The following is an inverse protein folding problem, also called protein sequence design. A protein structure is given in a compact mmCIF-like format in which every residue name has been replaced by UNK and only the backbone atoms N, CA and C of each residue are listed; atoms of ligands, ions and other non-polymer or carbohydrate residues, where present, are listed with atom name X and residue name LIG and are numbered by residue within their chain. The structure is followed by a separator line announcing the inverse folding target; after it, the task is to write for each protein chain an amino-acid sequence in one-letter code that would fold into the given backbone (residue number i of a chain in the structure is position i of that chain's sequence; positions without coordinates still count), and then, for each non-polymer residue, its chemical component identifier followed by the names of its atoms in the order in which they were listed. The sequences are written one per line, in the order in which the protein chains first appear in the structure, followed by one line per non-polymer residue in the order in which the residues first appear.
data_IF_634776965446
#
_entry.id   IF_634776965446
#
_cell.length_a   1.000
_cell.length_b   1.000
_cell.length_c   1.000
_cell.angle_alpha   90.00
_cell.angle_beta   90.00
_cell.angle_gamma   90.00
#
_symmetry.space_group_name_H-M   'P 1'
#
loop_
_entity.id
_entity.type
_entity.pdbx_description
1 polymer ?
#
# COMPACT_ATOMS: atom_id res chain seq x y z
N UNK A 1 38.19 12.05 7.86
CA UNK A 1 36.32 12.19 7.86
C UNK A 1 36.30 10.89 7.28
N UNK A 2 36.10 9.82 8.00
CA UNK A 2 35.36 8.63 7.42
C UNK A 2 33.73 8.83 6.71
N UNK A 3 33.63 8.62 5.41
CA UNK A 3 32.48 8.97 4.62
C UNK A 3 31.94 7.20 4.95
N UNK A 4 30.77 7.83 6.13
CA UNK A 4 30.10 6.69 7.24
C UNK A 4 29.26 6.17 6.14
N UNK A 5 29.07 5.26 5.13
CA UNK A 5 28.62 4.97 4.29
C UNK A 5 27.37 4.47 4.77
N UNK A 6 26.12 5.07 4.49
CA UNK A 6 24.85 5.18 4.54
C UNK A 6 24.57 3.48 4.68
N UNK A 7 24.15 2.81 5.99
CA UNK A 7 23.67 1.20 6.24
C UNK A 7 22.37 1.03 5.13
N UNK A 8 22.39 -0.29 5.02
CA UNK A 8 21.00 -0.69 4.04
C UNK A 8 19.99 -0.36 4.77
N UNK A 9 19.84 -0.40 5.89
CA UNK A 9 18.59 -0.05 6.49
C UNK A 9 18.21 1.38 6.45
N UNK A 10 19.51 2.39 6.64
CA UNK A 10 19.26 3.58 6.48
C UNK A 10 18.89 4.21 5.05
N UNK A 11 19.41 3.17 4.38
CA UNK A 11 18.69 3.55 2.77
C UNK A 11 17.54 3.19 2.16
N UNK A 12 17.05 1.98 2.75
CA UNK A 12 15.63 1.66 2.51
C UNK A 12 14.57 2.46 3.04
N UNK A 13 14.90 2.96 4.13
CA UNK A 13 14.04 4.37 5.22
C UNK A 13 14.31 5.46 3.94
N UNK A 14 15.70 5.78 3.82
CA UNK A 14 15.64 7.36 3.01
C UNK A 14 15.03 6.93 1.63
N UNK A 15 14.60 5.85 1.11
CA UNK A 15 13.87 5.60 0.02
C UNK A 15 12.48 5.33 0.30
N UNK A 16 11.91 4.97 1.05
CA UNK A 16 10.82 5.35 1.36
C UNK A 16 10.27 6.57 1.97
N UNK A 17 10.57 7.22 2.64
CA UNK A 17 10.43 9.00 3.31
C UNK A 17 10.48 9.46 2.01
N UNK A 18 11.44 9.47 0.84
CA UNK A 18 11.59 10.08 -0.70
C UNK A 18 10.23 9.31 -1.12
N UNK A 19 9.82 8.37 -1.20
CA UNK A 19 8.57 7.86 -1.92
C UNK A 19 7.46 8.42 -1.48
N UNK A 20 7.10 9.00 0.23
CA UNK A 20 6.13 9.71 0.86
C UNK A 20 6.20 10.83 0.87
N UNK A 21 6.97 11.46 0.56
CA UNK A 21 7.15 13.01 -0.25
C UNK A 21 6.86 12.84 -1.53
N UNK A 22 7.00 12.44 -2.63
CA UNK A 22 7.04 12.54 -4.08
C UNK A 22 5.25 12.14 -3.75
N UNK A 23 4.27 11.21 -3.20
CA UNK A 23 3.26 10.81 -3.30
C UNK A 23 2.54 12.04 -2.70
N UNK A 24 3.14 13.00 -1.75
CA UNK A 24 2.12 13.90 -1.77
C UNK A 24 2.57 15.04 -2.55
N UNK A 25 2.94 15.24 -3.07
CA UNK A 25 3.13 16.32 -4.20
C UNK A 25 2.16 15.65 -5.26
N UNK A 26 2.05 14.58 -5.32
CA UNK A 26 1.10 13.50 -6.78
C UNK A 26 -0.61 14.15 -5.89
N UNK A 27 -0.61 14.24 -4.93
CA UNK A 27 -2.23 14.66 -4.46
C UNK A 27 -2.33 16.20 -4.60
N UNK A 28 -1.56 16.95 -4.84
CA UNK A 28 -1.46 18.15 -5.08
C UNK A 28 -1.81 18.59 -6.48
N UNK A 29 -0.78 17.88 -7.44
CA UNK A 29 -0.85 17.96 -8.68
C UNK A 29 -2.20 17.45 -9.28
N UNK A 30 -2.58 16.58 -8.84
CA UNK A 30 -3.86 15.41 -9.28
C UNK A 30 -5.09 16.28 -8.53
N UNK A 31 -5.28 16.88 -7.85
CA UNK A 31 -6.01 18.19 -7.39
C UNK A 31 -6.04 19.42 -8.60
N UNK A 32 -4.80 19.87 -8.08
CA UNK A 32 -4.95 20.74 -9.41
C UNK A 32 -5.52 20.91 -10.76
N UNK A 33 -4.86 19.70 -11.65
CA UNK A 33 -5.71 19.41 -12.88
C UNK A 33 -6.95 18.84 -12.83
N UNK A 34 -7.55 18.02 -11.80
CA UNK A 34 -8.79 17.68 -11.90
C UNK A 34 -9.61 18.80 -11.47
N UNK A 35 -9.13 20.09 -10.22
CA UNK A 35 -10.17 21.06 -10.24
C UNK A 35 -10.05 21.91 -12.10
N UNK A 36 -8.80 21.95 -12.66
CA UNK A 36 -8.88 22.98 -13.64
C UNK A 36 -9.73 22.53 -14.65
N UNK A 37 -9.92 20.83 -14.90
CA UNK A 37 -10.47 20.16 -15.89
C UNK A 37 -12.36 20.32 -15.46
N UNK A 38 -12.31 20.45 -14.47
CA UNK A 38 -13.47 20.81 -14.18
C UNK A 38 -14.02 21.91 -14.21
N UNK A 39 -13.28 22.89 -14.57
CA UNK A 39 -13.66 24.45 -14.71
C UNK A 39 -13.86 24.35 -16.20
N UNK A 40 -12.92 23.63 -16.79
CA UNK A 40 -12.89 23.95 -18.32
C UNK A 40 -14.23 23.02 -19.16
N UNK A 41 -14.98 22.33 -18.68
CA UNK A 41 -16.03 21.58 -18.98
C UNK A 41 -16.73 22.09 -20.19
N UNK A 42 -16.81 21.41 -21.09
CA UNK A 42 -17.29 22.14 -22.83
C UNK A 42 -16.79 22.86 -23.26
N UNK A 43 -15.32 23.28 -22.58
CA UNK A 43 -14.47 24.71 -23.56
C UNK A 43 -13.53 23.67 -24.70
N UNK A 44 -13.04 24.34 -25.47
CA UNK A 44 -11.74 23.82 -26.50
C UNK A 44 -10.98 23.24 -25.71
N UNK A 45 -10.39 23.90 -24.43
CA UNK A 45 -9.35 23.31 -23.34
C UNK A 45 -9.76 22.15 -23.04
N UNK A 46 -10.69 21.46 -22.74
CA UNK A 46 -11.57 20.08 -22.28
C UNK A 46 -10.24 18.69 -22.94
N UNK A 47 -9.77 19.06 -24.47
CA UNK A 47 -8.83 18.29 -25.49
C UNK A 47 -7.80 18.07 -24.50
N UNK A 48 -6.76 19.26 -23.82
CA UNK A 48 -5.29 19.54 -23.82
C UNK A 48 -5.52 19.04 -22.09
N UNK A 49 -6.75 19.92 -21.83
CA UNK A 49 -6.54 18.96 -20.05
C UNK A 49 -6.74 17.52 -19.80
N UNK A 50 -7.68 16.96 -20.56
CA UNK A 50 -7.37 15.74 -20.67
C UNK A 50 -5.91 14.89 -21.24
N UNK A 51 -5.48 15.11 -22.12
CA UNK A 51 -3.67 15.19 -22.45
C UNK A 51 -2.87 14.99 -21.38
N UNK A 52 -3.16 16.43 -20.26
CA UNK A 52 -2.25 16.67 -19.42
C UNK A 52 -2.96 15.83 -18.01
N UNK A 53 -3.95 15.54 -18.30
CA UNK A 53 -4.48 14.18 -17.07
C UNK A 53 -3.23 13.02 -17.24
N UNK A 54 -3.72 12.82 -18.55
CA UNK A 54 -2.96 11.15 -19.10
C UNK A 54 -1.56 11.21 -18.84
N UNK A 55 -1.01 12.38 -18.91
CA UNK A 55 0.64 12.73 -18.97
C UNK A 55 0.79 11.97 -17.39
N UNK A 56 0.08 12.80 -16.40
CA UNK A 56 0.31 13.01 -15.09
C UNK A 56 0.00 11.76 -14.50
N UNK A 57 -1.20 10.78 -15.02
CA UNK A 57 -1.36 9.26 -14.72
C UNK A 57 -0.45 8.76 -15.42
N UNK A 58 0.74 8.59 -16.36
CA UNK A 58 1.21 8.09 -16.91
C UNK A 58 2.77 8.40 -15.87
N UNK A 59 2.96 9.64 -15.40
CA UNK A 59 4.34 9.78 -14.23
C UNK A 59 4.27 9.62 -13.48
N UNK A 60 2.70 9.19 -12.70
CA UNK A 60 3.06 8.34 -11.82
C UNK A 60 2.63 7.04 -11.55
N UNK A 61 2.48 6.25 -12.62
CA UNK A 61 2.75 4.88 -12.76
C UNK A 61 4.56 4.69 -13.02
N UNK A 62 5.08 5.76 -13.22
CA UNK A 62 6.59 5.57 -13.45
C UNK A 62 7.01 5.84 -12.76
N UNK A 63 6.51 6.70 -10.96
CA UNK A 63 6.87 6.84 -10.14
C UNK A 63 6.73 5.51 -9.35
N UNK A 64 5.62 5.09 -10.01
CA UNK A 64 5.85 3.67 -8.97
C UNK A 64 6.56 2.38 -9.49
N UNK A 65 6.71 2.70 -10.83
CA UNK A 65 7.96 1.62 -11.15
C UNK A 65 9.10 2.00 -10.96
N UNK A 66 9.67 2.67 -10.87
CA UNK A 66 10.93 3.50 -10.08
C UNK A 66 10.87 3.25 -8.80
N UNK A 67 10.27 3.61 -8.15
CA UNK A 67 10.35 2.44 -6.43
C UNK A 67 10.35 1.32 -5.99
N UNK A 68 9.18 0.69 -7.23
CA UNK A 68 9.43 -0.67 -6.59
C UNK A 68 10.93 -1.68 -7.59
N UNK A 69 11.32 -0.50 -8.37
CA UNK A 69 12.87 -0.86 -8.67
C UNK A 69 13.73 -0.73 -8.02
N UNK A 70 13.54 0.54 -7.29
CA UNK A 70 14.71 1.29 -6.11
C UNK A 70 14.69 -0.25 -4.93
N UNK A 71 13.36 -0.86 -4.37
CA UNK A 71 13.23 -1.48 -3.61
C UNK A 71 13.53 -2.76 -3.83
N UNK A 72 13.93 -3.79 -5.03
CA UNK A 72 14.54 -4.47 -5.99
C UNK A 72 16.03 -4.60 -5.53
N UNK A 73 16.27 -3.24 -6.06
CA UNK A 73 17.59 -2.80 -5.86
C UNK A 73 18.16 -3.16 -4.43
N UNK A 74 17.62 -2.48 -3.16
CA UNK A 74 17.99 -2.50 -2.01
C UNK A 74 17.67 -3.87 -1.26
N UNK A 75 17.13 -4.75 -1.54
CA UNK A 75 16.22 -5.78 -0.67
C UNK A 75 17.51 -7.11 -0.99
N UNK A 76 18.20 -7.34 -1.61
CA UNK A 76 19.51 -8.24 -2.01
C UNK A 76 20.07 -8.64 -0.41
N UNK A 77 19.32 -9.75 0.58
CA UNK A 77 19.73 -10.18 1.55
C UNK A 77 19.49 -9.17 2.63
N UNK A 78 19.23 -8.66 2.43
CA UNK A 78 18.06 -7.02 4.15
C UNK A 78 16.72 -6.92 2.94
N UNK A 79 15.90 -8.49 2.61
CA UNK A 79 14.52 -8.23 2.47
C UNK A 79 13.67 -8.10 3.47
N UNK A 80 13.49 -8.79 4.38
CA UNK A 80 12.81 -8.80 6.18
C UNK A 80 12.37 -7.29 6.75
N UNK A 81 13.32 -6.15 6.37
CA UNK A 81 13.29 -5.00 6.61
C UNK A 81 11.82 -4.38 5.62
N UNK A 82 11.77 -4.95 4.78
CA UNK A 82 10.72 -4.73 3.68
C UNK A 82 9.18 -5.31 4.38
N UNK A 83 9.47 -6.67 4.66
CA UNK A 83 8.63 -7.42 5.42
C UNK A 83 8.00 -6.70 6.80
N UNK A 84 8.52 -6.62 7.63
CA UNK A 84 8.53 -5.94 8.96
C UNK A 84 9.05 -4.22 9.08
N UNK A 85 8.80 -3.14 8.49
CA UNK A 85 9.60 -2.05 8.56
C UNK A 85 9.54 -1.53 9.70
N UNK A 86 10.39 -0.56 9.81
CA UNK A 86 10.73 0.33 11.17
C UNK A 86 10.48 1.48 11.00
N UNK A 87 9.98 1.40 9.47
CA UNK A 87 9.50 3.18 9.38
C UNK A 87 7.97 3.12 9.47
N UNK A 88 7.11 1.93 9.48
CA UNK A 88 5.64 1.91 9.29
C UNK A 88 5.44 1.74 10.91
N UNK A 89 4.41 1.95 11.19
CA UNK A 89 3.14 1.81 12.63
C UNK A 89 3.06 0.29 12.38
N UNK A 90 2.80 0.15 13.89
CA UNK A 90 2.60 -1.45 14.10
C UNK A 90 1.27 -1.49 13.24
N UNK A 91 0.23 -1.13 13.17
CA UNK A 91 -1.15 -1.31 12.08
C UNK A 91 -0.55 -1.28 10.57
N UNK A 92 0.50 -0.70 9.89
CA UNK A 92 0.71 -0.91 9.03
C UNK A 92 1.30 -2.08 8.48
N UNK A 93 2.37 -2.39 9.24
CA UNK A 93 3.07 -3.99 10.15
C UNK A 93 2.03 -5.33 9.88
N UNK A 94 0.74 -4.96 10.60
CA UNK A 94 -0.19 -6.04 10.54
C UNK A 94 -0.93 -6.25 9.37
N UNK A 95 -1.08 -4.95 8.25
CA UNK A 95 -1.55 -5.29 7.15
C UNK A 95 -1.10 -5.63 5.81
N UNK A 96 0.52 -5.32 6.35
CA UNK A 96 1.28 -5.80 4.91
C UNK A 96 1.26 -6.85 4.10
N UNK A 97 1.39 -7.38 2.95
CA UNK A 97 1.74 -8.36 2.18
C UNK A 97 2.79 -8.33 1.62
N UNK A 98 3.46 -9.22 1.82
CA UNK A 98 4.70 -9.49 0.86
C UNK A 98 5.94 -7.82 0.46
N UNK A 99 5.46 -7.01 1.73
CA UNK A 99 6.18 -5.55 1.87
C UNK A 99 5.62 -4.46 1.03
N UNK A 100 4.06 -4.69 0.93
CA UNK A 100 3.20 -3.53 0.68
C UNK A 100 1.57 -4.13 0.50
N UNK A 101 0.97 -3.13 0.01
CA UNK A 101 -0.40 -3.83 -0.24
C UNK A 101 -0.75 -5.26 -0.68
N UNK A 102 -2.25 -5.34 -0.91
CA UNK A 102 -2.51 -6.24 -1.32
C UNK A 102 -3.09 -6.06 -2.93
N UNK A 103 -2.99 -6.43 -3.91
CA UNK A 103 -3.29 -5.81 -5.16
C UNK A 103 -4.63 -5.67 -5.46
N UNK A 104 -5.62 -6.46 -5.21
CA UNK A 104 -6.87 -6.74 -4.25
C UNK A 104 -7.55 -5.81 -4.09
N UNK A 105 -6.83 -4.87 -2.87
CA UNK A 105 -7.19 -3.87 -2.54
C UNK A 105 -7.89 -2.51 -3.48
N UNK A 106 -6.93 -2.89 -4.64
CA UNK A 106 -7.16 -1.43 -5.83
C UNK A 106 -8.56 -2.00 -6.13
N UNK A 107 -8.99 -2.97 -6.14
CA UNK A 107 -10.19 -3.04 -6.69
C UNK A 107 -11.02 -2.96 -5.99
N UNK A 108 -10.72 -3.19 -4.16
CA UNK A 108 -12.13 -2.68 -3.10
C UNK A 108 -12.36 -1.06 -3.07
N UNK A 109 -11.00 -0.75 -3.89
CA UNK A 109 -11.00 0.75 -4.00
C UNK A 109 -11.90 1.69 -4.65
N UNK A 110 -11.86 0.73 -6.18
CA UNK A 110 -12.73 1.12 -6.98
C UNK A 110 -14.53 0.95 -6.97
N UNK A 111 -14.76 -0.51 -5.89
CA UNK A 111 -16.03 -0.47 -5.79
C UNK A 111 -16.63 0.01 -4.78
N UNK A 112 -15.49 0.97 -3.83
CA UNK A 112 -15.95 1.64 -2.81
C UNK A 112 -16.14 3.03 -3.31
N UNK A 113 -15.39 3.38 -4.19
CA UNK A 113 -15.46 4.62 -4.24
C UNK A 113 -16.90 4.69 -5.74
N UNK A 114 -17.09 3.65 -6.53
CA UNK A 114 -18.10 3.46 -7.28
C UNK A 114 -19.52 3.55 -6.70
N UNK A 115 -19.74 2.51 -5.40
CA UNK A 115 -20.87 2.10 -4.48
C UNK A 115 -21.13 3.48 -3.54
N UNK A 116 -20.24 3.75 -2.88
CA UNK A 116 -20.80 5.15 -2.18
C UNK A 116 -21.25 6.21 -2.78
N UNK A 117 -20.91 6.70 -4.26
CA UNK A 117 -21.56 7.78 -5.08
C UNK A 117 -23.04 7.33 -5.98
N UNK A 118 -22.63 6.05 -6.09
CA UNK A 118 -24.15 5.33 -6.54
C UNK A 118 -25.33 5.74 -5.46
N UNK A 119 -25.46 5.45 -4.37
CA UNK A 119 -25.72 5.29 -2.98
C UNK A 119 -26.08 6.96 -2.66
N UNK A 120 -25.35 8.31 -3.00
CA UNK A 120 -25.77 9.42 -2.93
C UNK A 120 -26.44 9.65 -3.84
N UNK A 121 -26.23 9.45 -5.13
CA UNK A 121 -27.31 9.77 -6.13
C UNK A 121 -28.77 8.89 -5.72
N UNK A 122 -28.67 7.74 -5.91
CA UNK A 122 -29.81 6.98 -5.14
C UNK A 122 -30.79 7.83 -4.56
N UNK A 123 -29.95 8.10 -2.75
CA UNK A 123 -29.96 8.96 -2.07
C UNK A 123 -31.15 10.49 -2.21
N UNK A 124 -30.72 11.10 -3.32
CA UNK A 124 -31.05 12.10 -3.88
C UNK A 124 -31.89 12.15 -4.66
N UNK A 125 -32.20 11.21 -5.79
CA UNK A 125 -33.51 11.16 -6.34
C UNK A 125 -34.49 10.92 -5.72
N UNK A 126 -34.26 9.44 -4.53
CA UNK A 126 -35.75 9.64 -3.62
C UNK A 126 -35.89 10.19 -2.57
N UNK A 127 -34.96 11.68 -2.41
CA UNK A 127 -35.39 12.59 -1.40
C UNK A 127 -35.79 13.92 -2.21
N UNK A 128 -36.46 13.72 -3.79
CA UNK A 128 -36.47 15.08 -4.71
C UNK A 128 -36.22 16.52 -4.11
N UNK A 129 -35.31 16.41 -4.07
CA UNK A 129 -34.01 17.23 -3.80
C UNK A 129 -34.16 18.06 -5.18
N UNK A 130 -34.87 18.54 -5.81
CA UNK A 130 -34.92 19.39 -7.26
C UNK A 130 -34.10 20.62 -6.77
N UNK A 131 -32.78 20.94 -7.00
CA UNK A 131 -32.44 22.16 -6.69
C UNK A 131 -30.79 22.22 -5.92
N UNK A 132 -30.36 21.32 -5.35
CA UNK A 132 -28.66 21.64 -4.74
C UNK A 132 -27.85 21.11 -6.04
N UNK A 133 -27.22 22.04 -6.45
CA UNK A 133 -26.33 22.66 -7.10
C UNK A 133 -25.23 21.70 -7.00
N UNK A 134 -24.88 20.76 -7.91
CA UNK A 134 -23.86 19.47 -7.99
C UNK A 134 -22.50 20.03 -7.70
N UNK A 135 -22.38 21.52 -7.67
CA UNK A 135 -21.36 21.85 -7.78
C UNK A 135 -20.19 22.18 -6.10
N UNK A 136 -20.90 21.79 -5.23
CA UNK A 136 -20.78 21.80 -3.76
C UNK A 136 -20.05 20.65 -3.15
N UNK A 137 -20.07 19.45 -3.66
CA UNK A 137 -19.34 18.09 -3.14
C UNK A 137 -18.17 17.86 -4.42
N UNK A 138 -17.38 18.08 -3.65
CA UNK A 138 -15.73 17.62 -4.41
C UNK A 138 -15.49 16.61 -4.86
N UNK A 139 -16.30 15.52 -5.54
CA UNK A 139 -15.98 14.58 -5.91
C UNK A 139 -17.13 13.76 -6.74
N UNK A 140 -16.89 12.68 -7.84
CA UNK A 140 -15.91 12.49 -8.59
C UNK A 140 -16.21 11.68 -9.93
N UNK A 141 -15.58 11.79 -11.13
CA UNK A 141 -15.45 10.81 -12.35
C UNK A 141 -15.74 9.33 -11.90
N UNK A 142 -15.31 8.73 -10.60
CA UNK A 142 -15.74 7.14 -11.08
C UNK A 142 -17.12 6.84 -10.73
N UNK A 143 -17.97 7.84 -10.34
CA UNK A 143 -19.39 7.21 -10.64
C UNK A 143 -20.16 7.31 -11.47
N UNK A 144 -19.78 7.43 -13.01
CA UNK A 144 -19.76 7.01 -14.21
C UNK A 144 -19.04 6.02 -15.00
N UNK A 145 -18.44 4.94 -14.13
CA UNK A 145 -17.97 3.77 -14.74
C UNK A 145 -18.96 3.34 -15.15
N UNK A 146 -18.81 2.63 -16.50
CA UNK A 146 -19.42 2.36 -17.50
C UNK A 146 -19.71 0.45 -17.27
N UNK A 147 -20.97 -0.16 -17.37
CA UNK A 147 -20.92 -1.53 -17.31
C UNK A 147 -20.01 -2.52 -17.96
N UNK A 148 -19.37 -2.14 -19.05
CA UNK A 148 -18.10 -2.47 -19.44
C UNK A 148 -16.62 -2.48 -19.02
N UNK A 149 -16.84 -1.45 -18.34
CA UNK A 149 -15.26 -1.07 -17.33
C UNK A 149 -15.37 -2.14 -16.30
N UNK A 150 -16.74 -1.91 -15.65
CA UNK A 150 -16.75 -2.58 -14.25
C UNK A 150 -16.81 -4.52 -14.80
N UNK A 151 -17.40 -4.79 -15.63
CA UNK A 151 -16.85 -6.29 -16.09
C UNK A 151 -15.42 -6.37 -16.30
N UNK A 152 -14.75 -5.59 -17.19
CA UNK A 152 -13.17 -5.84 -17.65
C UNK A 152 -12.77 -5.75 -15.89
N UNK A 153 -13.09 -5.00 -14.86
CA UNK A 153 -12.16 -4.71 -13.70
C UNK A 153 -12.26 -6.06 -12.69
N UNK A 154 -13.69 -6.55 -13.02
CA UNK A 154 -13.72 -7.63 -12.40
C UNK A 154 -13.26 -8.83 -12.88
N UNK A 155 -13.22 -9.23 -14.05
CA UNK A 155 -12.63 -10.00 -15.03
C UNK A 155 -11.02 -10.24 -14.80
N UNK A 156 -10.62 -9.03 -14.67
CA UNK A 156 -9.08 -8.39 -14.14
C UNK A 156 -8.66 -8.88 -12.47
N UNK A 157 -10.21 -8.25 -11.99
CA UNK A 157 -9.86 -8.84 -10.40
C UNK A 157 -9.91 -10.25 -10.13
N UNK A 158 -10.62 -11.30 -10.81
CA UNK A 158 -10.72 -12.55 -10.29
C UNK A 158 -9.03 -12.87 -11.00
N UNK A 159 -8.80 -12.55 -12.15
CA UNK A 159 -7.08 -13.22 -12.19
C UNK A 159 -5.93 -12.78 -11.16
N UNK A 160 -6.15 -11.38 -10.87
CA UNK A 160 -5.22 -11.25 -10.06
C UNK A 160 -4.94 -12.01 -8.91
N UNK A 161 -6.92 -12.16 -8.14
CA UNK A 161 -6.83 -12.94 -7.18
C UNK A 161 -5.87 -14.30 -7.58
N UNK A 162 -6.11 -15.19 -8.29
CA UNK A 162 -5.25 -16.28 -8.66
C UNK A 162 -3.74 -16.13 -8.72
N UNK A 163 -3.17 -14.93 -9.25
CA UNK A 163 -1.70 -14.89 -8.66
C UNK A 163 -1.43 -14.14 -7.39
N UNK A 164 -2.17 -14.17 -6.54
CA UNK A 164 -2.13 -13.46 -5.11
C UNK A 164 -2.03 -15.19 -4.48
N UNK A 165 -2.78 -15.61 -4.89
CA UNK A 165 -3.03 -17.19 -4.08
C UNK A 165 -1.97 -17.65 -4.42
N UNK A 166 -1.18 -18.17 -5.58
CA UNK A 166 0.06 -18.68 -5.94
C UNK A 166 1.21 -17.81 -5.12
N UNK A 167 1.11 -16.69 -5.24
CA UNK A 167 2.17 -16.18 -4.34
C UNK A 167 2.37 -16.07 -2.99
N UNK A 168 1.35 -16.35 -2.32
CA UNK A 168 1.10 -16.62 -0.62
C UNK A 168 1.25 -18.10 -0.21
N UNK A 169 0.79 -18.82 -1.19
CA UNK A 169 1.23 -20.05 -1.54
C UNK A 169 2.62 -20.08 -1.22
N UNK A 170 3.87 -19.49 -2.67
CA UNK A 170 5.28 -19.31 -1.99
C UNK A 170 5.50 -18.42 -0.59
N UNK A 171 4.80 -17.62 -0.10
CA UNK A 171 5.51 -17.54 1.18
C UNK A 171 5.10 -17.83 2.21
N UNK A 172 4.13 -18.93 2.21
CA UNK A 172 3.59 -19.44 3.39
C UNK A 172 5.07 -20.95 3.33
N UNK A 173 5.06 -21.71 1.91
CA UNK A 173 6.21 -22.47 2.32
C UNK A 173 7.76 -21.84 2.96
N UNK A 174 7.70 -20.58 2.48
CA UNK A 174 9.00 -19.77 3.34
C UNK A 174 8.87 -19.69 4.57
N UNK A 175 7.86 -19.17 5.03
CA UNK A 175 8.08 -19.49 6.49
C UNK A 175 7.50 -20.76 7.02
N UNK A 176 7.64 -22.08 6.44
CA UNK A 176 7.48 -23.25 6.97
C UNK A 176 9.35 -23.73 6.73
N UNK A 177 9.97 -23.70 5.75
CA UNK A 177 11.23 -23.52 5.68
C UNK A 177 11.94 -22.73 6.80
N UNK A 178 11.45 -22.06 7.46
CA UNK A 178 12.59 -21.67 8.90
C UNK A 178 12.63 -22.61 9.92
N UNK A 179 11.58 -23.13 10.00
CA UNK A 179 11.69 -25.03 10.81
C UNK A 179 12.12 -26.11 10.45
N UNK A 180 12.99 -26.12 9.34
CA UNK A 180 13.66 -27.00 8.73
C UNK A 180 14.86 -26.94 8.68
N UNK A 181 15.85 -28.34 8.39
CA UNK A 181 17.30 -28.51 7.88
C UNK A 181 17.63 -27.11 7.49
N UNK A 182 18.85 -26.84 7.80
CA UNK A 182 19.69 -27.23 8.66
C UNK A 182 19.17 -26.17 10.14
N UNK A 183 18.13 -25.24 10.07
CA UNK A 183 17.78 -24.68 10.75
C UNK A 183 17.49 -25.56 12.64
N UNK A 184 16.49 -26.40 12.14
CA UNK A 184 15.71 -27.13 13.30
C UNK A 184 16.43 -27.57 14.19
N UNK A 185 17.81 -28.44 13.15
CA UNK A 185 18.68 -29.70 13.51
C UNK A 185 20.01 -29.34 14.42
N UNK A 186 20.32 -28.41 13.98
CA UNK A 186 21.45 -27.48 14.58
C UNK A 186 20.65 -26.94 16.07
N UNK A 187 19.69 -26.12 15.97
CA UNK A 187 18.68 -25.70 17.18
C UNK A 187 18.70 -26.64 18.52
N UNK A 188 18.48 -27.92 17.74
CA UNK A 188 18.47 -28.80 19.22
C UNK A 188 19.78 -29.76 19.19
N UNK A 189 20.68 -29.38 18.37
CA UNK A 189 21.78 -30.25 18.60
C UNK A 189 23.17 -29.45 19.39
N UNK A 190 22.77 -28.06 19.21
CA UNK A 190 23.54 -27.13 20.09
C UNK A 190 23.23 -26.67 21.29
N UNK A 191 24.10 -27.00 22.85
CA UNK A 191 24.43 -26.57 24.00
C UNK A 191 23.80 -25.69 24.92
N UNK A 192 23.65 -24.95 23.47
CA UNK A 192 23.44 -22.95 24.05
C UNK A 192 22.99 -22.79 22.70
N UNK A 193 21.60 -21.64 23.11
CA UNK A 193 20.66 -21.10 22.47
C UNK A 193 21.36 -19.81 22.09
N UNK A 194 21.30 -19.75 20.29
CA UNK A 194 21.46 -18.88 19.47
C UNK A 194 23.26 -18.47 19.32
N UNK A 195 23.86 -19.73 19.38
CA UNK A 195 25.80 -20.03 19.16
C UNK A 195 25.34 -19.70 17.35
N UNK A 196 26.77 -19.31 17.01
CA UNK A 196 26.74 -18.47 15.43
C UNK A 196 27.19 -20.07 15.07
N UNK A 197 26.22 -19.75 13.81
CA UNK A 197 26.28 -21.19 12.64
C UNK A 197 26.31 -21.24 11.63
N UNK A 198 27.42 -21.23 10.72
CA UNK A 198 27.76 -21.26 9.71
C UNK A 198 26.91 -21.71 8.84
N UNK A 199 25.99 -23.00 8.52
CA UNK A 199 25.11 -23.68 7.88
C UNK A 199 23.67 -23.19 8.28
N UNK A 200 23.51 -22.51 9.19
CA UNK A 200 22.37 -21.48 9.85
C UNK A 200 22.15 -20.20 8.95
N UNK A 201 23.05 -19.48 9.20
CA UNK A 201 23.39 -18.27 8.68
C UNK A 201 23.79 -17.98 7.04
N UNK A 202 23.55 -19.45 5.87
CA UNK A 202 23.30 -19.64 4.96
C UNK A 202 22.24 -19.83 4.60
N UNK A 203 21.82 -20.52 5.19
CA UNK A 203 20.06 -21.03 5.21
C UNK A 203 19.33 -19.78 5.09
N UNK A 204 19.57 -18.81 6.21
CA UNK A 204 18.98 -17.69 6.51
C UNK A 204 19.07 -16.49 5.16
N UNK A 205 20.41 -16.36 4.86
CA UNK A 205 21.25 -15.61 3.91
C UNK A 205 19.88 -16.19 2.51
N UNK A 206 19.73 -17.70 2.26
CA UNK A 206 19.11 -18.01 1.08
C UNK A 206 17.31 -17.71 1.22
N UNK A 207 16.88 -17.84 2.36
CA UNK A 207 15.41 -17.37 2.95
C UNK A 207 15.27 -15.92 2.64
N UNK A 208 16.50 -14.99 2.83
CA UNK A 208 16.11 -13.71 2.75
C UNK A 208 16.40 -13.36 0.77
N UNK A 209 17.09 -14.32 0.15
CA UNK A 209 17.22 -14.14 -1.22
C UNK A 209 15.35 -14.65 -2.09
N UNK A 210 15.58 -15.43 -1.22
CA UNK A 210 13.83 -16.15 -1.63
C UNK A 210 12.89 -14.68 -1.49
N UNK A 211 12.58 -14.32 0.14
CA UNK A 211 12.01 -13.37 0.35
C UNK A 211 12.02 -11.56 -0.47
N UNK A 212 13.56 -11.71 -1.01
CA UNK A 212 13.54 -10.60 -1.51
C UNK A 212 12.95 -10.93 -3.41
N UNK A 213 13.38 -12.12 -3.82
CA UNK A 213 12.41 -12.33 -5.14
C UNK A 213 10.76 -12.07 -5.34
N UNK A 214 10.53 -12.90 -3.74
CA UNK A 214 9.01 -12.48 -3.53
C UNK A 214 8.53 -11.06 -3.86
N UNK A 215 9.14 -10.41 -3.25
CA UNK A 215 8.95 -8.69 -3.03
C UNK A 215 8.55 -8.44 -4.14
N UNK A 216 10.26 -8.09 -5.16
CA UNK A 216 10.22 -8.07 -6.89
C UNK A 216 9.17 -8.57 -7.47
N UNK A 217 8.68 -10.00 -7.29
CA UNK A 217 7.16 -10.50 -7.90
C UNK A 217 5.91 -9.20 -7.59
N UNK A 218 5.84 -9.31 -6.06
CA UNK A 218 4.62 -8.27 -5.91
C UNK A 218 4.66 -7.35 -6.10
N UNK A 219 5.88 -6.35 -6.14
CA UNK A 219 5.84 -5.20 -6.45
C UNK A 219 5.47 -5.15 -8.08
N UNK A 220 6.26 -6.21 -8.75
CA UNK A 220 5.57 -6.23 -9.87
C UNK A 220 4.22 -6.06 -10.70
N UNK A 221 3.19 -7.11 -9.77
CA UNK A 221 2.00 -7.87 -9.37
C UNK A 221 1.37 -6.22 -9.46
N UNK A 222 1.97 -5.35 -8.59
CA UNK A 222 0.84 -4.61 -8.02
C UNK A 222 1.10 -3.60 -8.85
N UNK A 223 2.43 -2.93 -9.66
CA UNK A 223 2.66 -2.14 -10.52
C UNK A 223 1.52 -2.43 -11.92
N UNK A 224 1.91 -3.89 -12.67
CA UNK A 224 0.74 -4.45 -13.48
C UNK A 224 -0.46 -3.99 -13.45
N UNK A 225 -1.16 -4.59 -12.09
CA UNK A 225 -2.34 -4.23 -11.43
C UNK A 225 -2.86 -2.65 -11.98
N UNK A 226 -2.54 -1.85 -11.07
CA UNK A 226 -2.41 -0.31 -11.79
C UNK A 226 -2.44 0.13 -12.72
N UNK A 227 -1.49 -0.15 -13.48
CA UNK A 227 -1.19 0.02 -14.81
C UNK A 227 -2.92 -0.39 -15.94
N UNK A 228 -3.34 -1.61 -15.65
CA UNK A 228 -4.59 -2.49 -15.86
C UNK A 228 -5.17 -1.91 -15.37
N UNK A 229 -6.11 -1.06 -14.57
CA UNK A 229 -6.99 -0.39 -13.74
C UNK A 229 -7.29 0.56 -14.99
N UNK A 230 -5.78 1.49 -14.58
CA UNK A 230 -5.78 2.60 -14.90
C UNK A 230 -6.29 2.62 -17.02
N UNK A 231 -5.74 1.39 -17.39
CA UNK A 231 -6.14 0.79 -18.95
C UNK A 231 -7.43 1.03 -19.62
N UNK A 232 -8.20 0.36 -18.44
CA UNK A 232 -9.49 0.19 -18.38
C UNK A 232 -10.61 2.09 -18.26
N UNK A 233 -9.88 2.81 -17.43
CA UNK A 233 -10.25 3.85 -17.12
C UNK A 233 -10.16 5.11 -17.95
N UNK A 234 -11.14 6.03 -17.83
CA UNK A 234 -11.11 7.35 -18.35
C UNK A 234 -10.28 8.20 -17.44
N UNK A 235 -9.41 9.27 -18.31
CA UNK A 235 -8.43 9.77 -17.66
C UNK A 235 -8.84 10.21 -16.57
N UNK A 236 -10.07 10.80 -16.45
CA UNK A 236 -10.46 11.55 -14.97
C UNK A 236 -11.07 10.88 -14.59
N UNK A 237 -11.51 9.47 -14.45
CA UNK A 237 -11.74 8.17 -13.54
C UNK A 237 -10.44 7.83 -13.18
N UNK A 238 -9.31 7.43 -14.13
CA UNK A 238 -7.91 6.99 -13.43
C UNK A 238 -7.05 7.84 -12.38
N UNK A 239 -6.99 9.39 -12.65
CA UNK A 239 -6.87 10.75 -11.68
C UNK A 239 -7.46 10.48 -10.31
N UNK A 240 -8.49 10.48 -10.91
CA UNK A 240 -10.01 10.27 -9.61
C UNK A 240 -9.19 8.96 -8.58
N UNK A 241 -9.34 7.78 -9.19
CA UNK A 241 -8.82 6.61 -8.69
C UNK A 241 -7.43 6.54 -7.73
N UNK A 242 -6.58 7.27 -8.71
CA UNK A 242 -5.08 7.25 -8.08
C UNK A 242 -5.08 7.96 -7.27
N UNK A 243 -5.70 9.24 -7.20
CA UNK A 243 -5.93 10.16 -5.95
C UNK A 243 -6.55 9.79 -5.07
N UNK A 244 -7.41 9.33 -4.87
CA UNK A 244 -7.97 8.37 -3.81
C UNK A 244 -6.76 7.06 -2.87
N UNK A 245 -6.79 6.68 -3.71
CA UNK A 245 -5.29 5.53 -3.54
C UNK A 245 -4.12 6.33 -2.97
N UNK A 246 -3.61 7.67 -3.76
CA UNK A 246 -2.34 7.52 -2.86
C UNK A 246 -2.86 8.24 -1.53
N UNK A 247 -4.04 9.12 -1.04
CA UNK A 247 -4.48 9.26 -0.22
C UNK A 247 -4.92 8.53 1.16
N UNK A 248 -5.22 7.65 0.48
CA UNK A 248 -5.71 6.38 1.05
C UNK A 248 -4.47 5.85 2.17
N UNK A 249 -3.67 5.44 1.07
CA UNK A 249 -2.27 5.11 1.78
C UNK A 249 -1.26 6.59 2.77
N UNK A 250 -1.18 7.73 2.25
CA UNK A 250 -0.93 8.64 3.40
C UNK A 250 -1.64 9.09 4.81
N UNK A 251 -3.10 8.65 4.78
CA UNK A 251 -3.92 8.82 5.24
C UNK A 251 -3.91 7.60 6.54
N UNK A 252 -3.73 6.38 5.91
CA UNK A 252 -3.07 5.22 6.93
C UNK A 252 -1.92 5.18 7.89
N UNK A 253 -1.01 6.07 7.25
CA UNK A 253 0.13 6.26 7.69
C UNK A 253 0.22 7.14 9.00
N UNK A 254 -0.29 8.66 9.11
CA UNK A 254 -1.33 9.11 9.44
C UNK A 254 -2.03 9.12 10.71
N UNK A 255 -3.07 8.02 10.26
CA UNK A 255 -3.90 7.25 11.38
C UNK A 255 -3.03 6.67 12.41
N UNK A 256 -2.43 5.79 11.73
CA UNK A 256 -1.48 4.34 12.50
C UNK A 256 -0.98 5.70 13.48
N UNK A 257 -0.06 6.56 13.01
CA UNK A 257 0.93 7.33 14.09
C UNK A 257 0.27 7.56 15.29
N UNK A 258 -0.65 8.44 15.17
CA UNK A 258 -1.71 8.86 15.75
C UNK A 258 -2.66 8.05 17.29
N UNK A 259 -3.07 6.75 16.03
CA UNK A 259 -3.30 5.39 17.17
C UNK A 259 -2.28 5.60 18.36
N UNK A 260 -1.18 5.25 17.60
CA UNK A 260 0.48 4.98 18.23
C UNK A 260 0.36 5.69 19.68
N UNK A 261 0.42 6.79 19.77
CA UNK A 261 0.41 8.22 20.04
C UNK A 261 -0.71 8.34 21.27
N UNK A 262 -1.68 7.98 20.88
CA UNK A 262 -2.86 7.66 21.85
C UNK A 262 -2.60 6.36 22.77
N UNK A 263 -2.18 5.47 22.34
CA UNK A 263 -2.26 4.06 22.88
C UNK A 263 -0.72 4.39 23.95
N UNK A 264 0.00 5.01 23.90
CA UNK A 264 1.53 5.20 24.42
C UNK A 264 0.67 6.57 25.74
N UNK A 265 -0.25 7.01 25.59
CA UNK A 265 -0.39 7.96 26.73
C UNK A 265 -1.77 6.92 27.17
N UNK A 266 -2.43 6.19 27.14
CA UNK A 266 -2.91 5.41 27.95
C UNK A 266 -2.29 4.37 28.82
N UNK A 267 -2.01 4.97 30.22
CA UNK A 267 -1.44 4.68 31.40
C UNK A 267 -2.50 3.65 31.73
N UNK A 268 -1.95 2.35 32.10
CA UNK A 268 -2.30 1.27 33.14
C UNK A 268 -2.46 1.75 34.34
N UNK A 269 -3.75 1.94 34.84
CA UNK A 269 -3.76 2.18 35.92
C UNK A 269 -3.40 0.74 36.75
N UNK A 270 -2.13 0.82 37.81
CA UNK A 270 -1.97 -0.74 38.38
C UNK A 270 -2.72 -0.71 39.28
N UNK A 271 -3.44 -1.75 39.39
CA UNK A 271 -4.28 -2.07 40.38
C UNK A 271 -3.76 -2.19 41.74
N UNK A 272 -3.11 -1.64 42.17
CA UNK A 272 -2.82 -1.11 43.31
C UNK A 272 -4.24 -1.66 44.53
N UNK A 273 -4.40 -2.98 44.80
CA UNK A 273 -5.34 -3.20 45.79
C UNK A 273 -5.61 -4.68 46.15
N UNK A 274 -4.60 -5.14 47.24
CA UNK A 274 -5.43 -6.32 47.43
C UNK A 274 -4.15 -7.54 48.69
N UNK A 275 -3.88 -7.00 49.08
CA UNK A 275 -2.73 -6.70 50.59
C UNK A 275 -3.06 -6.47 51.92
N UNK A 276 -4.02 -6.99 52.12
CA UNK A 276 -4.89 -7.02 53.51
C UNK A 276 -3.86 -6.67 54.94
N UNK A 277 -4.33 -5.65 55.32
CA UNK A 277 -3.95 -5.14 56.59
C UNK A 277 -4.21 -6.98 57.44
N UNK A 278 -3.76 -7.44 58.43
CA UNK A 278 -3.68 -8.61 59.17
C UNK A 278 -2.40 -8.06 60.57
N UNK A 279 -3.54 -6.98 61.21
CA UNK A 279 -2.93 -7.15 62.56
C UNK A 279 -3.17 -7.93 63.85
N UNK A 280 -2.36 -9.30 64.23
CA UNK A 280 -2.02 -9.38 66.12
C UNK A 280 -0.46 -9.34 66.31
#
# INVERSE_FOLDING_TARGET
MEDKGKNIEQAQQSCYLGWMSLQSQRVLDLKQALAQRRSHEGTADAATDEKKLRELTQKIIGDFKDYARKRADLSHRCSSNYYAPSWNTPLENALIWMGGCRPSSFFRLVYALCGSQTEIRVTQFLRNVDGYDTSGSGGASLSDLTAEQLAKINVLHVKIIDEEEKMTKKVSSLQEDAADIPISTVAYAEEHVGEPNLAVDQALDKQEEAMATLLAEADNLRVYTLSKIIEVLAPMQAADFLLAGIKLHLSMHSWGALRDRRRRECIIEAADDAGGKEGK
#
